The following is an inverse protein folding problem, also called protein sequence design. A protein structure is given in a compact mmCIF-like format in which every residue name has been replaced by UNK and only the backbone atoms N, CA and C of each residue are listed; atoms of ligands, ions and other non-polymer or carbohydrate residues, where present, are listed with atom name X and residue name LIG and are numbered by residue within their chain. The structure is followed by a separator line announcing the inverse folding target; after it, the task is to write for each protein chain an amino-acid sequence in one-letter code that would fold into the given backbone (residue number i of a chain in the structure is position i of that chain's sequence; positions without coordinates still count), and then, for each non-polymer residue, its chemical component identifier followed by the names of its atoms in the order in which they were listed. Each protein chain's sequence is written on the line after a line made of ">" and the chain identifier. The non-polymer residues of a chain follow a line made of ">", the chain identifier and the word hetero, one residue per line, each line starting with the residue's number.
data_IF_043243366117
#
_entry.id   IF_043243366117
#
_cell.length_a   1.000
_cell.length_b   1.000
_cell.length_c   1.000
_cell.angle_alpha   90.00
_cell.angle_beta   90.00
_cell.angle_gamma   90.00
#
_symmetry.space_group_name_H-M   'P 1'
#
loop_
_entity.id
_entity.type
_entity.pdbx_description
1 polymer ?
#
# COMPACT_ATOMS: atom_id res chain seq x y z
N UNK A 1 12.67 32.10 34.56
CA UNK A 1 11.68 30.67 35.07
C UNK A 1 11.72 29.93 33.79
N UNK A 2 12.10 29.07 33.92
CA UNK A 2 13.28 28.11 34.54
C UNK A 2 14.18 27.16 33.43
N UNK A 3 15.83 27.75 34.07
CA UNK A 3 16.26 26.30 33.68
C UNK A 3 16.25 25.12 32.95
N UNK A 4 17.39 25.35 31.87
CA UNK A 4 18.95 24.58 31.68
C UNK A 4 18.92 22.88 32.98
N UNK A 5 19.03 21.80 31.49
CA UNK A 5 19.83 20.86 31.74
C UNK A 5 20.30 20.47 30.71
N UNK A 6 21.36 20.88 30.78
CA UNK A 6 23.52 20.28 30.08
C UNK A 6 23.40 18.98 29.94
N UNK A 7 24.08 17.97 29.28
CA UNK A 7 24.86 17.10 29.50
C UNK A 7 24.43 16.14 30.25
N UNK A 8 24.13 15.21 29.67
CA UNK A 8 24.94 13.77 30.18
C UNK A 8 24.82 12.30 29.10
N UNK A 9 25.80 12.31 28.49
CA UNK A 9 26.16 10.59 28.59
C UNK A 9 25.83 10.11 26.98
N UNK A 10 26.58 10.07 26.35
CA UNK A 10 27.12 9.07 24.88
C UNK A 10 27.50 8.13 25.91
N UNK A 11 26.34 7.17 25.96
CA UNK A 11 26.43 5.19 26.41
C UNK A 11 26.09 4.98 25.10
N UNK A 12 26.99 4.14 24.29
CA UNK A 12 26.67 3.26 23.54
C UNK A 12 25.68 1.99 23.59
N UNK A 13 24.59 1.97 23.61
CA UNK A 13 23.93 1.32 24.06
C UNK A 13 22.99 0.85 22.50
N UNK A 14 23.45 -0.49 22.25
CA UNK A 14 23.50 -1.38 20.95
C UNK A 14 22.06 -1.95 21.14
N UNK A 15 21.16 -1.71 21.23
CA UNK A 15 20.28 -3.08 20.59
C UNK A 15 19.57 -3.65 21.68
N UNK A 16 19.09 -3.31 22.42
CA UNK A 16 18.14 -3.62 23.58
C UNK A 16 16.82 -2.96 23.74
N UNK A 17 16.14 -2.85 22.50
CA UNK A 17 14.62 -2.50 22.41
C UNK A 17 13.60 -3.07 22.01
N UNK A 18 14.05 -4.55 22.55
CA UNK A 18 12.87 -5.18 22.20
C UNK A 18 12.22 -6.38 23.01
N UNK A 19 12.89 -6.06 23.90
CA UNK A 19 12.32 -7.21 24.94
C UNK A 19 11.28 -7.61 26.73
N UNK A 20 10.50 -6.30 26.39
CA UNK A 20 10.13 -6.30 27.88
C UNK A 20 8.56 -5.43 27.44
N UNK A 21 8.13 -5.14 26.69
CA UNK A 21 7.01 -4.33 26.48
C UNK A 21 6.77 -3.97 24.66
N UNK A 22 6.67 -5.03 23.83
CA UNK A 22 7.37 -4.56 22.48
C UNK A 22 5.75 -3.79 21.59
N UNK A 23 4.43 -3.39 22.44
CA UNK A 23 3.44 -2.78 21.60
C UNK A 23 3.21 -1.22 22.27
N UNK A 24 3.70 -1.04 23.02
CA UNK A 24 3.34 0.53 23.80
C UNK A 24 3.81 1.74 23.73
N UNK A 25 5.32 1.27 23.11
CA UNK A 25 6.27 2.10 22.81
C UNK A 25 6.60 2.66 21.11
N UNK A 26 6.11 1.33 20.22
CA UNK A 26 5.86 1.97 18.90
C UNK A 26 4.77 2.19 18.24
N UNK A 27 3.92 2.37 18.93
CA UNK A 27 2.36 2.88 18.78
C UNK A 27 2.09 4.27 19.24
N UNK A 28 3.43 4.87 20.50
CA UNK A 28 2.97 5.68 20.99
C UNK A 28 3.44 7.02 19.97
N UNK A 29 4.35 6.86 18.84
CA UNK A 29 4.61 7.88 17.88
C UNK A 29 3.72 7.87 16.70
N UNK A 30 2.69 6.80 16.55
CA UNK A 30 2.20 6.17 15.24
C UNK A 30 0.86 6.92 15.78
N UNK A 31 0.44 7.43 17.09
CA UNK A 31 -0.80 7.92 17.40
C UNK A 31 -1.24 8.84 16.42
N UNK A 32 -0.52 10.00 16.12
CA UNK A 32 -0.70 11.23 15.76
C UNK A 32 -1.16 11.06 14.05
N UNK A 33 -0.82 9.80 13.80
CA UNK A 33 -1.11 9.43 11.73
C UNK A 33 -2.13 8.52 12.15
N UNK A 34 -2.49 7.96 13.25
CA UNK A 34 -4.32 7.45 13.62
C UNK A 34 -5.38 8.39 13.14
N UNK A 35 -4.57 10.16 13.37
CA UNK A 35 -5.40 10.93 13.83
C UNK A 35 -5.18 11.86 12.60
N UNK A 36 -4.33 11.61 11.47
CA UNK A 36 -4.63 12.16 9.93
C UNK A 36 -6.00 11.54 9.68
N UNK A 37 -6.80 12.23 8.90
CA UNK A 37 -7.77 11.74 7.97
C UNK A 37 -7.20 10.69 6.60
N UNK A 38 -7.12 9.54 6.90
CA UNK A 38 -6.69 8.53 6.21
C UNK A 38 -8.08 7.89 5.53
N UNK A 39 -8.41 8.95 4.58
CA UNK A 39 -8.17 8.25 3.44
C UNK A 39 -7.71 9.29 2.08
N UNK A 40 -7.42 10.40 2.20
CA UNK A 40 -7.54 11.41 1.55
C UNK A 40 -6.03 11.70 0.65
N UNK A 41 -4.78 10.92 1.78
CA UNK A 41 -3.50 11.57 1.15
C UNK A 41 -3.15 10.14 0.08
N UNK A 42 -2.25 10.62 -1.06
CA UNK A 42 -2.29 9.87 -1.90
C UNK A 42 -1.26 8.99 -1.73
N UNK A 43 -0.54 7.34 -2.30
CA UNK A 43 -0.10 6.49 -2.08
C UNK A 43 1.42 6.79 -1.65
N UNK A 44 1.86 8.04 -2.23
CA UNK A 44 3.17 8.31 -2.49
C UNK A 44 3.38 9.04 -1.16
N UNK A 45 2.59 9.37 -0.66
CA UNK A 45 2.87 10.78 0.89
C UNK A 45 2.70 9.32 1.49
N UNK A 46 2.18 7.95 1.64
CA UNK A 46 2.29 7.01 3.01
C UNK A 46 4.09 6.54 2.67
N UNK A 47 4.54 6.24 1.14
CA UNK A 47 5.64 5.44 0.72
C UNK A 47 6.50 6.78 1.63
N UNK A 48 6.70 8.07 0.72
CA UNK A 48 7.70 9.41 1.89
C UNK A 48 8.08 9.05 3.24
N UNK A 49 6.11 9.00 3.88
CA UNK A 49 5.97 8.86 5.14
C UNK A 49 6.82 7.78 5.89
N UNK A 50 6.64 6.70 5.56
CA UNK A 50 7.21 5.31 5.79
C UNK A 50 8.71 5.25 6.06
N UNK A 51 8.98 5.86 4.78
CA UNK A 51 10.96 6.15 4.43
C UNK A 51 11.44 7.20 5.61
N UNK A 52 10.60 8.16 5.86
CA UNK A 52 11.15 9.28 6.01
C UNK A 52 11.58 8.79 7.94
N UNK A 53 9.98 7.80 8.25
CA UNK A 53 10.12 7.39 9.59
C UNK A 53 11.23 6.54 9.54
N UNK A 54 11.47 5.91 8.83
CA UNK A 54 12.79 4.76 8.59
C UNK A 54 14.00 5.36 9.28
N UNK A 55 14.29 6.62 8.09
CA UNK A 55 15.31 6.95 8.50
C UNK A 55 15.59 7.72 9.82
N UNK A 56 14.42 8.80 10.48
CA UNK A 56 14.45 9.45 11.53
C UNK A 56 14.07 8.50 12.94
N UNK A 57 13.80 7.55 12.94
CA UNK A 57 13.21 6.54 14.40
C UNK A 57 13.96 5.76 14.14
N UNK A 58 14.07 4.74 13.41
CA UNK A 58 14.71 3.12 13.34
C UNK A 58 13.75 2.55 13.53
N UNK A 59 12.67 2.41 13.06
CA UNK A 59 11.81 1.91 13.89
C UNK A 59 12.17 0.20 13.81
N UNK A 60 11.35 -0.75 14.66
CA UNK A 60 11.77 -2.20 14.35
C UNK A 60 11.26 -2.83 13.09
N UNK A 61 11.91 -3.36 12.44
CA UNK A 61 11.26 -4.31 11.73
C UNK A 61 9.62 -5.03 11.40
N UNK A 62 9.24 -5.39 12.57
CA UNK A 62 7.92 -5.69 12.57
C UNK A 62 6.98 -4.44 12.39
N UNK A 63 7.19 -3.27 12.84
CA UNK A 63 6.55 -2.07 13.23
C UNK A 63 6.63 -1.62 11.59
N UNK A 64 7.17 -1.65 10.91
CA UNK A 64 7.53 -1.21 9.20
C UNK A 64 6.30 -2.31 8.84
N UNK A 65 6.19 -3.87 8.90
CA UNK A 65 5.68 -4.80 8.27
C UNK A 65 4.18 -3.75 9.13
N UNK A 66 3.92 -4.03 10.30
CA UNK A 66 2.40 -3.86 10.73
C UNK A 66 1.81 -2.82 9.82
N UNK A 67 2.99 -1.20 10.49
CA UNK A 67 2.27 -0.32 9.49
C UNK A 67 1.67 -0.76 7.92
N UNK A 68 3.10 -0.76 7.46
CA UNK A 68 2.32 -1.56 5.59
C UNK A 68 1.27 -2.68 5.90
N UNK A 69 0.94 -3.00 6.61
CA UNK A 69 -0.25 -4.03 6.69
C UNK A 69 -1.46 -3.01 6.99
N UNK A 70 -1.39 -2.63 8.13
CA UNK A 70 -2.30 -1.49 8.40
C UNK A 70 -3.03 -0.50 6.78
N UNK A 71 -1.69 0.03 6.37
CA UNK A 71 -2.15 0.77 4.96
C UNK A 71 -2.65 0.26 4.23
N UNK A 72 -2.28 -0.52 3.71
CA UNK A 72 -2.47 -1.92 2.56
C UNK A 72 -4.02 -2.29 2.72
N UNK A 73 -4.01 -2.84 4.02
CA UNK A 73 -5.38 -3.56 4.46
C UNK A 73 -6.42 -2.41 4.67
N UNK A 74 -6.14 -0.71 4.70
CA UNK A 74 -7.08 0.29 4.71
C UNK A 74 -7.88 0.75 3.41
N UNK A 75 -8.49 0.19 2.79
CA UNK A 75 -9.77 0.39 1.91
C UNK A 75 -10.86 1.44 2.71
N UNK A 76 -11.22 2.08 1.48
CA UNK A 76 -11.90 3.45 1.65
C UNK A 76 -13.11 3.08 0.78
N UNK A 77 -14.36 2.61 1.93
CA UNK A 77 -16.12 2.22 1.69
C UNK A 77 -16.95 2.98 2.08
N UNK A 78 -16.95 4.60 2.36
CA UNK A 78 -18.14 5.47 2.34
C UNK A 78 -19.15 5.81 2.13
N UNK A 79 -20.10 5.54 2.14
CA UNK A 79 -21.36 5.37 1.39
C UNK A 79 -21.80 6.27 1.13
N UNK A 80 -22.05 6.91 0.39
CA UNK A 80 -22.42 8.83 -0.05
C UNK A 80 -23.97 8.67 -0.68
N UNK A 81 -24.64 9.57 -0.57
CA UNK A 81 -26.12 9.99 -1.49
C UNK A 81 -25.73 9.78 -2.57
N UNK A 82 -27.09 9.11 -2.92
CA UNK A 82 -26.71 9.59 -4.73
C UNK A 82 -27.13 10.80 -5.74
N UNK A 83 -27.91 11.74 -4.72
CA UNK A 83 -27.83 12.66 -5.08
C UNK A 83 -26.46 13.60 -5.58
N UNK A 84 -25.60 12.70 -4.53
CA UNK A 84 -24.20 14.07 -4.83
C UNK A 84 -23.60 13.89 -6.18
N UNK A 85 -23.04 15.69 -6.33
CA UNK A 85 -22.53 15.73 -8.02
C UNK A 85 -21.54 14.97 -7.73
N UNK A 86 -21.69 14.80 -9.45
CA UNK A 86 -20.34 13.88 -10.04
C UNK A 86 -19.05 15.15 -9.91
N UNK A 87 -17.66 14.66 -9.82
CA UNK A 87 -16.69 15.58 -10.13
C UNK A 87 -16.77 16.45 -11.57
N UNK A 88 -16.89 15.49 -12.39
CA UNK A 88 -17.25 15.86 -14.48
C UNK A 88 -18.23 15.42 -14.55
N UNK A 89 -19.22 16.05 -15.10
CA UNK A 89 -20.69 15.67 -15.37
C UNK A 89 -20.22 14.60 -16.84
N UNK A 90 -21.10 13.71 -16.94
CA UNK A 90 -21.14 12.82 -18.30
C UNK A 90 -21.91 13.65 -19.11
N UNK A 91 -22.62 14.32 -19.37
CA UNK A 91 -22.96 15.43 -20.52
C UNK A 91 -23.85 16.59 -19.55
N UNK A 92 -24.44 17.11 -20.46
CA UNK A 92 -24.85 19.13 -19.95
C UNK A 92 -26.24 18.52 -19.16
N UNK A 93 -26.82 17.19 -18.89
CA UNK A 93 -27.72 16.89 -18.23
C UNK A 93 -27.76 15.79 -16.88
N UNK A 94 -26.45 14.98 -16.67
CA UNK A 94 -25.97 13.95 -16.42
C UNK A 94 -25.03 14.94 -15.31
N UNK A 95 -25.18 15.71 -13.77
CA UNK A 95 -24.36 16.49 -12.86
C UNK A 95 -24.81 15.04 -11.65
N UNK A 96 -25.14 14.49 -11.55
CA UNK A 96 -25.13 13.84 -10.24
C UNK A 96 -25.46 12.55 -10.24
N UNK A 97 -25.01 11.07 -9.28
CA UNK A 97 -25.13 9.97 -9.66
C UNK A 97 -26.12 9.23 -9.86
N UNK A 98 -27.11 10.20 -9.45
CA UNK A 98 -29.05 9.45 -9.70
C UNK A 98 -29.46 9.64 -11.23
N UNK A 99 -28.76 11.11 -11.82
CA UNK A 99 -29.07 10.95 -13.18
C UNK A 99 -28.05 9.81 -14.22
N UNK A 100 -27.07 9.65 -13.36
CA UNK A 100 -25.77 8.75 -14.29
C UNK A 100 -26.28 7.24 -14.48
N UNK A 101 -27.08 7.16 -12.98
CA UNK A 101 -27.81 5.38 -12.27
C UNK A 101 -28.73 5.51 -13.80
N UNK A 102 -29.80 6.65 -13.75
CA UNK A 102 -30.94 6.52 -14.28
C UNK A 102 -30.88 6.20 -16.61
N UNK A 103 -29.45 6.95 -16.56
CA UNK A 103 -29.51 7.11 -18.26
C UNK A 103 -28.09 5.65 -18.16
N UNK A 104 -27.86 5.02 -17.07
CA UNK A 104 -27.18 3.56 -17.35
C UNK A 104 -28.25 2.61 -17.34
N UNK A 105 -29.27 2.56 -16.11
CA UNK A 105 -30.44 1.43 -16.36
C UNK A 105 -31.16 1.51 -17.64
N UNK A 106 -31.85 0.10 -17.74
CA UNK A 106 -32.39 -0.08 -19.19
C UNK A 106 -34.00 0.74 -18.86
N UNK A 107 -34.52 1.47 -19.61
CA UNK A 107 -35.78 1.92 -19.80
C UNK A 107 -37.01 0.94 -18.87
N UNK A 108 -36.95 -0.12 -18.90
CA UNK A 108 -37.87 -1.18 -17.93
C UNK A 108 -37.09 -1.59 -16.56
N UNK A 109 -36.78 -0.40 -15.84
CA UNK A 109 -36.04 -0.38 -14.62
C UNK A 109 -37.56 0.29 -13.85
N UNK A 110 -38.44 -0.73 -13.12
CA UNK A 110 -39.37 0.09 -12.53
C UNK A 110 -39.16 0.33 -10.98
N UNK A 111 -38.04 -0.24 -10.47
CA UNK A 111 -38.04 -0.29 -8.99
C UNK A 111 -37.32 1.20 -8.07
N UNK A 112 -37.48 1.58 -7.30
CA UNK A 112 -37.11 2.80 -6.79
C UNK A 112 -35.51 2.71 -6.18
N UNK A 113 -35.05 4.20 -7.05
CA UNK A 113 -33.33 3.79 -6.73
C UNK A 113 -33.01 3.92 -5.34
N UNK A 114 -32.20 3.18 -4.97
CA UNK A 114 -31.48 3.39 -3.59
C UNK A 114 -31.02 4.99 -3.68
N UNK A 115 -31.22 5.37 -2.26
CA UNK A 115 -30.76 6.77 -1.98
C UNK A 115 -29.20 7.05 -1.66
N UNK A 116 -28.60 5.99 -1.13
CA UNK A 116 -27.51 5.69 -0.81
C UNK A 116 -26.34 4.53 -2.13
N UNK A 117 -25.54 5.29 -2.67
CA UNK A 117 -24.50 4.65 -3.69
C UNK A 117 -23.14 3.95 -2.73
N UNK A 118 -23.23 3.04 -2.95
CA UNK A 118 -21.71 2.28 -2.48
C UNK A 118 -20.67 2.33 -3.82
N UNK A 119 -19.73 3.40 -3.60
CA UNK A 119 -18.71 3.19 -4.43
C UNK A 119 -17.91 1.83 -4.70
N UNK A 120 -17.31 2.22 -6.06
CA UNK A 120 -15.96 1.16 -6.24
C UNK A 120 -15.07 0.97 -4.75
N UNK A 121 -14.76 -0.15 -4.37
CA UNK A 121 -13.56 0.26 -3.13
C UNK A 121 -12.57 0.82 -3.45
N UNK A 122 -11.85 1.52 -2.92
CA UNK A 122 -10.65 2.32 -3.48
C UNK A 122 -9.52 1.97 -2.07
N UNK A 123 -8.98 0.41 -2.14
CA UNK A 123 -8.40 -0.14 -1.54
C UNK A 123 -6.62 0.41 -2.01
N UNK A 124 -5.68 0.24 -0.96
CA UNK A 124 -4.21 0.72 -1.18
C UNK A 124 -3.93 0.06 -2.02
N UNK A 125 -4.32 -1.45 -1.96
CA UNK A 125 -3.10 -2.49 -2.74
C UNK A 125 -4.12 -2.53 -4.05
N UNK A 126 -5.16 -1.80 -4.46
CA UNK A 126 -5.35 -2.48 -6.13
C UNK A 126 -3.66 -2.09 -6.87
N UNK A 127 -3.10 -3.32 -6.82
CA UNK A 127 -1.52 -2.84 -8.00
C UNK A 127 -2.59 -4.13 -8.93
N UNK A 128 -3.26 -3.76 -9.24
CA UNK A 128 -3.90 -4.69 -10.55
C UNK A 128 -3.82 -3.41 -11.66
N UNK A 129 -4.41 -2.15 -10.98
CA UNK A 129 -4.14 -1.27 -12.64
C UNK A 129 -2.94 -0.88 -13.30
N UNK A 130 -1.49 -1.30 -12.27
CA UNK A 130 -0.42 -1.17 -12.75
C UNK A 130 0.08 0.23 -12.59
N UNK A 131 -0.73 1.18 -12.32
CA UNK A 131 -0.22 2.87 -12.13
C UNK A 131 -0.53 3.23 -10.48
N UNK A 132 0.79 2.77 -9.91
CA UNK A 132 0.68 3.22 -8.40
C UNK A 132 1.70 4.79 -8.38
N UNK A 133 2.24 5.01 -9.93
CA UNK A 133 2.36 6.54 -9.72
C UNK A 133 1.73 7.51 -10.88
N UNK A 134 0.58 7.08 -11.47
CA UNK A 134 -0.71 8.18 -12.20
C UNK A 134 -1.48 9.01 -11.30
N UNK A 135 -1.85 10.20 -11.23
CA UNK A 135 -2.62 10.42 -10.67
C UNK A 135 -4.35 10.47 -10.86
N UNK A 136 -4.77 9.78 -9.53
CA UNK A 136 -6.17 8.82 -9.66
C UNK A 136 -7.43 9.60 -10.55
N UNK A 137 -7.14 8.83 -11.09
CA UNK A 137 -8.43 9.47 -12.36
C UNK A 137 -10.04 9.11 -11.45
N UNK A 138 -10.45 10.12 -11.22
CA UNK A 138 -12.29 10.09 -10.49
C UNK A 138 -12.94 10.05 -11.16
N UNK A 139 -12.92 10.17 -12.18
CA UNK A 139 -14.05 10.16 -13.91
C UNK A 139 -14.20 8.69 -13.64
N UNK A 140 -13.13 7.92 -14.24
CA UNK A 140 -13.30 6.28 -14.01
C UNK A 140 -13.51 5.63 -13.33
N UNK A 141 -13.17 6.31 -12.11
CA UNK A 141 -14.01 5.65 -10.56
C UNK A 141 -14.78 5.64 -10.33
N UNK A 142 -16.02 7.03 -10.61
CA UNK A 142 -17.32 7.38 -10.88
C UNK A 142 -17.95 6.55 -11.71
N UNK A 143 -17.30 6.80 -13.00
CA UNK A 143 -18.19 5.84 -13.79
C UNK A 143 -17.93 4.19 -13.84
N UNK A 144 -17.17 3.72 -12.93
CA UNK A 144 -17.09 2.23 -12.75
C UNK A 144 -17.91 2.11 -11.67
N UNK A 145 -18.37 3.06 -10.01
CA UNK A 145 -19.12 3.06 -9.52
C UNK A 145 -20.37 2.56 -9.85
N UNK A 146 -20.97 3.80 -10.62
CA UNK A 146 -21.82 3.58 -10.89
C UNK A 146 -22.76 2.27 -11.98
N UNK A 147 -21.77 2.20 -12.92
CA UNK A 147 -21.64 1.14 -13.44
C UNK A 147 -21.99 -0.26 -12.85
N UNK A 148 -20.91 -0.55 -11.84
CA UNK A 148 -21.19 -1.42 -10.75
C UNK A 148 -22.36 -1.90 -9.90
N UNK A 149 -22.67 -0.10 -9.73
CA UNK A 149 -24.32 -0.75 -9.38
C UNK A 149 -25.59 -1.04 -10.11
N UNK A 150 -25.16 -0.05 -11.30
CA UNK A 150 -26.50 -0.86 -12.26
C UNK A 150 -26.60 -2.01 -12.65
N UNK A 151 -25.09 -2.63 -12.49
CA UNK A 151 -25.14 -3.93 -12.78
C UNK A 151 -25.62 -5.41 -11.48
N UNK A 152 -25.66 -4.45 -10.59
CA UNK A 152 -25.99 -5.21 -9.25
C UNK A 152 -27.82 -5.42 -9.14
N UNK A 153 -28.30 -3.86 -9.61
CA UNK A 153 -29.52 -4.24 -9.81
C UNK A 153 -30.22 -4.52 -10.49
N UNK A 154 -30.03 -4.64 -11.68
CA UNK A 154 -30.15 -5.68 -13.12
C UNK A 154 -30.44 -6.89 -12.87
N UNK A 155 -28.92 -7.48 -11.71
CA UNK A 155 -28.74 -9.11 -11.19
C UNK A 155 -30.31 -9.24 -10.21
N UNK A 156 -30.48 -8.35 -9.16
CA UNK A 156 -31.13 -8.14 -7.95
C UNK A 156 -32.76 -8.21 -8.88
N UNK A 157 -33.25 -7.62 -10.11
CA UNK A 157 -34.11 -7.53 -10.70
C UNK A 157 -34.80 -9.16 -11.10
N UNK A 158 -33.74 -9.34 -11.97
CA UNK A 158 -33.59 -10.73 -12.43
C UNK A 158 -33.62 -12.18 -11.44
N UNK A 159 -33.03 -12.12 -10.46
CA UNK A 159 -33.54 -12.75 -9.62
C UNK A 159 -35.02 -12.88 -8.58
N UNK A 160 -35.67 -11.55 -8.61
CA UNK A 160 -37.00 -11.53 -8.23
C UNK A 160 -38.34 -11.88 -9.27
N UNK A 161 -37.63 -11.69 -10.65
CA UNK A 161 -38.27 -12.55 -11.71
C UNK A 161 -38.39 -13.32 -11.84
N UNK A 162 -37.16 -14.51 -11.34
CA UNK A 162 -37.38 -16.02 -11.55
C UNK A 162 -37.96 -16.51 -10.20
N UNK A 163 -37.60 -15.96 -9.30
CA UNK A 163 -38.92 -16.43 -8.18
C UNK A 163 -40.32 -16.27 -8.05
N UNK A 164 -40.65 -15.26 -8.85
CA UNK A 164 -42.18 -14.96 -9.05
C UNK A 164 -42.73 -16.12 -9.83
N UNK A 165 -41.81 -16.28 -11.02
CA UNK A 165 -42.16 -17.33 -11.91
C UNK A 165 -41.96 -18.81 -11.29
N UNK A 166 -41.60 -18.97 -10.64
CA UNK A 166 -41.59 -20.10 -9.36
C UNK A 166 -42.20 -20.59 -8.48
N UNK A 167 -42.67 -19.73 -8.08
CA UNK A 167 -44.07 -19.83 -7.30
C UNK A 167 -45.32 -19.84 -7.64
N UNK A 168 -45.47 -19.25 -9.06
CA UNK A 168 -46.63 -19.47 -9.84
C UNK A 168 -46.49 -20.61 -10.51
N UNK A 169 -45.24 -21.18 -10.90
CA UNK A 169 -44.95 -22.83 -11.06
C UNK A 169 -45.38 -23.87 -10.59
N UNK A 170 -45.31 -23.56 -9.34
CA UNK A 170 -45.50 -24.73 -8.15
C UNK A 170 -46.92 -24.97 -7.95
N UNK A 171 -47.81 -24.23 -8.39
CA UNK A 171 -49.16 -24.64 -8.21
C UNK A 171 -49.54 -25.76 -9.42
N UNK A 172 -49.34 -26.04 -10.22
CA UNK A 172 -49.61 -26.81 -11.45
C UNK A 172 -48.44 -27.39 -12.10
N UNK A 173 -47.83 -27.86 -11.70
CA UNK A 173 -47.33 -29.22 -11.99
C UNK A 173 -47.44 -29.90 -12.73
N UNK A 174 -48.65 -30.43 -13.81
CA UNK A 174 -48.92 -31.46 -14.26
C UNK A 174 -49.77 -30.74 -15.71
N UNK A 175 -48.95 -31.21 -16.92
CA UNK A 175 -49.05 -30.52 -18.06
C UNK A 175 -48.99 -29.35 -18.11
N UNK A 176 -47.72 -28.91 -18.90
CA UNK A 176 -47.33 -28.37 -20.14
C UNK A 176 -46.23 -28.51 -20.40
N UNK A 177 -45.12 -29.44 -21.00
CA UNK A 177 -44.37 -29.70 -21.61
C UNK A 177 -44.41 -28.90 -23.49
N UNK A 178 -43.75 -28.20 -24.03
CA UNK A 178 -44.23 -27.76 -25.45
C UNK A 178 -44.86 -26.06 -25.20
N UNK A 179 -43.76 -25.35 -25.35
CA UNK A 179 -43.71 -24.13 -26.41
C UNK A 179 -42.96 -22.90 -26.14
N UNK A 180 -41.59 -22.60 -26.33
CA UNK A 180 -41.08 -21.55 -26.22
C UNK A 180 -39.54 -21.78 -26.64
N UNK A 181 -39.45 -22.23 -28.49
CA UNK A 181 -38.31 -21.73 -29.09
C UNK A 181 -38.43 -20.55 -29.68
N UNK A 182 -37.11 -19.51 -29.88
CA UNK A 182 -36.89 -18.62 -29.79
C UNK A 182 -37.18 -17.26 -29.47
N UNK A 183 -35.87 -16.88 -28.68
CA UNK A 183 -35.53 -15.21 -28.78
C UNK A 183 -34.25 -15.29 -27.87
N UNK A 184 -33.30 -15.15 -29.00
CA UNK A 184 -32.01 -15.24 -28.10
C UNK A 184 -31.49 -13.59 -28.85
N UNK A 185 -31.54 -12.98 -27.79
CA UNK A 185 -30.78 -11.47 -28.12
C UNK A 185 -29.24 -11.49 -27.71
N UNK A 186 -28.56 -11.12 -28.37
CA UNK A 186 -26.85 -10.49 -28.26
C UNK A 186 -26.50 -10.38 -27.38
N UNK A 187 -26.22 -10.81 -26.34
CA UNK A 187 -25.45 -10.83 -25.18
C UNK A 187 -24.09 -10.45 -25.30
N UNK A 188 -23.67 -9.31 -25.31
CA UNK A 188 -22.47 -8.70 -25.82
C UNK A 188 -21.35 -8.96 -24.67
N UNK A 189 -20.51 -9.97 -24.75
CA UNK A 189 -19.48 -10.35 -23.56
C UNK A 189 -18.50 -8.71 -23.26
N UNK A 190 -19.35 -8.47 -22.05
CA UNK A 190 -18.53 -7.50 -21.34
C UNK A 190 -17.71 -8.29 -20.64
N UNK A 191 -16.24 -8.06 -21.53
CA UNK A 191 -15.06 -8.49 -20.50
C UNK A 191 -14.46 -7.70 -19.58
N UNK A 192 -15.19 -8.19 -17.94
CA UNK A 192 -14.68 -7.39 -17.23
C UNK A 192 -13.63 -8.55 -17.13
N UNK A 193 -11.86 -7.33 -17.26
CA UNK A 193 -10.78 -8.65 -16.84
C UNK A 193 -10.98 -8.57 -15.00
N UNK A 194 -11.63 -9.69 -14.31
CA UNK A 194 -11.54 -10.23 -12.95
C UNK A 194 -9.76 -10.88 -13.45
N UNK A 195 -8.81 -9.91 -13.32
CA UNK A 195 -7.71 -10.18 -13.34
C UNK A 195 -6.69 -10.33 -12.29
N UNK A 196 -7.74 -10.01 -10.51
CA UNK A 196 -6.98 -9.97 -9.30
C UNK A 196 -6.90 -11.69 -9.08
N UNK A 197 -7.03 -12.87 -9.88
CA UNK A 197 -6.60 -14.15 -9.59
C UNK A 197 -5.03 -14.60 -9.71
N UNK A 198 -4.63 -14.16 -10.62
CA UNK A 198 -3.53 -14.48 -11.40
C UNK A 198 -2.26 -14.33 -10.53
N UNK A 199 -2.39 -13.05 -9.83
CA UNK A 199 -0.78 -12.49 -9.46
C UNK A 199 -0.54 -13.13 -7.62
N UNK A 200 -1.80 -13.34 -7.24
CA UNK A 200 -1.35 -14.37 -5.85
C UNK A 200 -0.89 -15.55 -6.22
N UNK A 201 -0.88 -16.24 -6.97
CA UNK A 201 -0.55 -17.69 -7.42
C UNK A 201 0.62 -17.65 -7.41
N UNK A 202 1.38 -16.28 -8.18
CA UNK A 202 2.51 -16.65 -8.42
C UNK A 202 3.52 -16.06 -7.27
N UNK A 203 3.26 -15.01 -6.46
CA UNK A 203 3.61 -15.08 -5.11
C UNK A 203 3.91 -16.25 -4.28
N UNK A 204 2.93 -17.47 -3.97
CA UNK A 204 3.58 -18.22 -3.42
C UNK A 204 4.78 -18.81 -3.83
N UNK A 205 4.93 -18.85 -5.02
CA UNK A 205 6.02 -19.67 -5.60
C UNK A 205 7.72 -18.82 -5.38
N UNK A 206 7.86 -18.24 -4.55
CA UNK A 206 9.08 -17.29 -4.28
C UNK A 206 9.00 -17.09 -2.46
N UNK A 207 8.45 -17.24 -1.72
CA UNK A 207 8.47 -17.87 -0.33
C UNK A 207 9.33 -19.14 0.10
N UNK A 208 9.41 -19.83 -1.00
CA UNK A 208 9.87 -21.16 -0.58
C UNK A 208 11.57 -21.37 -0.94
N UNK A 209 11.95 -20.61 -1.25
CA UNK A 209 13.74 -20.09 -1.72
C UNK A 209 14.55 -19.46 -1.04
N UNK A 210 13.91 -18.64 0.29
CA UNK A 210 14.57 -17.34 1.08
C UNK A 210 14.96 -18.30 2.35
N UNK A 211 14.31 -19.60 2.65
CA UNK A 211 14.58 -20.24 4.22
C UNK A 211 15.41 -21.36 3.86
N UNK A 212 15.97 -22.15 2.78
CA UNK A 212 17.06 -23.16 2.85
C UNK A 212 18.39 -23.05 2.64
N UNK A 213 19.22 -23.20 3.79
CA UNK A 213 20.72 -23.20 3.72
C UNK A 213 21.65 -22.21 4.10
N UNK A 214 21.86 -22.08 5.12
CA UNK A 214 23.97 -22.32 5.51
C UNK A 214 24.04 -22.62 6.99
N UNK A 215 23.16 -24.03 7.15
CA UNK A 215 24.11 -24.67 8.37
C UNK A 215 25.43 -25.06 7.69
N UNK A 216 27.07 -24.60 8.02
CA UNK A 216 28.27 -25.32 7.92
C UNK A 216 29.23 -24.15 7.89
N UNK A 217 29.87 -23.68 9.14
CA UNK A 217 31.95 -24.18 8.80
C UNK A 217 31.85 -23.66 9.97
N UNK A 218 32.50 -24.78 11.04
CA UNK A 218 33.51 -24.32 12.08
C UNK A 218 34.70 -23.76 11.56
N UNK A 219 35.09 -22.61 12.75
CA UNK A 219 36.72 -22.07 13.22
C UNK A 219 36.82 -21.77 14.38
N UNK A 220 37.27 -21.96 15.28
CA UNK A 220 37.99 -21.70 16.09
C UNK A 220 38.59 -20.08 16.69
N UNK A 221 38.76 -20.42 18.06
CA UNK A 221 39.17 -19.60 18.97
C UNK A 221 40.50 -19.89 18.87
N UNK A 222 41.23 -18.60 18.73
CA UNK A 222 42.71 -17.81 19.13
C UNK A 222 42.14 -17.10 20.09
N UNK A 223 42.59 -16.66 21.37
CA UNK A 223 43.41 -15.26 21.99
C UNK A 223 44.53 -15.04 21.13
N UNK A 224 44.87 -14.14 21.64
CA UNK A 224 46.29 -13.78 22.14
C UNK A 224 46.14 -12.69 23.64
N UNK A 225 46.55 -12.50 24.35
CA UNK A 225 47.80 -11.97 24.97
C UNK A 225 48.51 -10.32 24.91
N UNK A 226 47.73 -9.37 25.81
CA UNK A 226 49.32 -9.25 26.53
C UNK A 226 49.65 -7.35 25.79
N UNK A 227 49.48 -6.14 26.62
CA UNK A 227 50.87 -5.45 27.29
C UNK A 227 50.43 -4.06 26.88
N UNK A 228 50.70 -2.86 26.83
CA UNK A 228 51.52 -1.23 27.20
C UNK A 228 51.50 -0.85 25.73
N UNK A 229 51.49 0.55 25.54
CA UNK A 229 52.37 1.76 27.28
C UNK A 229 51.74 2.62 26.42
N UNK A 230 51.79 3.70 27.70
CA UNK A 230 51.88 5.34 27.52
C UNK A 230 52.45 5.66 26.23
N UNK A 231 51.45 6.79 25.76
CA UNK A 231 52.40 7.69 25.40
C UNK A 231 51.69 9.32 24.91
N UNK A 232 51.46 10.12 25.95
CA UNK A 232 51.42 11.71 25.23
C UNK A 232 51.84 12.00 24.29
N UNK A 233 51.74 12.71 23.13
CA UNK A 233 52.08 13.86 22.30
C UNK A 233 51.11 14.62 22.32
N UNK A 234 51.42 16.00 22.07
CA UNK A 234 50.65 16.94 21.98
C UNK A 234 51.30 17.80 20.63
N UNK A 235 49.88 18.47 20.13
CA UNK A 235 50.53 19.94 19.25
C UNK A 235 50.42 19.79 17.69
N UNK A 236 49.72 20.55 17.24
CA UNK A 236 50.52 21.15 16.20
C UNK A 236 49.61 21.18 14.45
N UNK A 237 48.66 21.04 14.58
CA UNK A 237 47.99 22.49 13.03
C UNK A 237 49.20 22.68 11.86
N UNK A 238 48.32 21.51 10.75
CA UNK A 238 48.91 22.55 9.29
C UNK A 238 48.31 22.10 8.37
N UNK A 239 47.64 22.40 7.91
CA UNK A 239 46.81 22.60 6.30
C UNK A 239 48.12 22.78 5.27
N UNK A 240 48.58 22.27 4.64
CA UNK A 240 48.08 22.50 3.28
C UNK A 240 47.69 21.38 2.07
N UNK A 241 46.71 22.91 0.91
CA UNK A 241 46.78 22.22 -0.32
C UNK A 241 47.03 21.22 -1.27
N UNK A 242 45.74 20.86 -1.69
CA UNK A 242 45.40 20.63 -2.97
C UNK A 242 46.44 20.20 -4.01
N UNK A 243 46.11 18.69 -4.68
CA UNK A 243 46.64 18.18 -5.79
C UNK A 243 46.10 17.01 -6.10
N UNK A 244 45.53 16.96 -7.69
CA UNK A 244 44.73 15.81 -8.53
C UNK A 244 45.56 14.68 -9.10
N UNK A 245 45.09 13.94 -7.67
CA UNK A 245 46.19 12.37 -7.90
C UNK A 245 45.70 11.63 -8.95
N UNK A 246 45.63 11.35 -10.16
CA UNK A 246 46.18 10.01 -11.09
C UNK A 246 45.08 8.67 -11.06
N UNK A 247 44.72 8.24 -11.65
CA UNK A 247 43.44 7.06 -11.27
C UNK A 247 44.54 5.64 -11.32
N UNK A 248 44.19 6.11 -9.79
CA UNK A 248 44.71 4.16 -9.62
C UNK A 248 43.54 3.45 -9.22
N UNK A 249 43.00 2.26 -10.26
CA UNK A 249 42.18 1.89 -10.71
C UNK A 249 41.43 0.96 -8.99
N UNK A 250 41.08 1.38 -8.10
CA UNK A 250 40.37 0.96 -6.84
C UNK A 250 39.67 -0.17 -7.47
N UNK A 251 39.23 -1.39 -6.52
CA UNK A 251 38.21 -2.20 -6.45
C UNK A 251 36.87 -1.49 -6.58
N UNK A 252 35.86 -1.46 -7.73
CA UNK A 252 34.77 -0.74 -8.08
C UNK A 252 33.43 -1.06 -6.74
N UNK A 253 34.32 -2.03 -5.62
CA UNK A 253 33.01 -1.98 -4.73
C UNK A 253 34.00 -1.58 -3.45
N UNK A 254 34.57 0.07 -3.36
CA UNK A 254 34.82 0.33 -2.12
C UNK A 254 33.70 0.99 -1.21
N UNK A 255 33.86 -0.35 0.08
CA UNK A 255 32.39 -0.12 1.11
C UNK A 255 32.04 1.55 1.47
N UNK A 256 32.81 2.47 1.82
CA UNK A 256 32.25 3.76 2.11
C UNK A 256 32.60 4.82 1.28
N UNK A 257 31.56 5.68 0.69
CA UNK A 257 31.34 6.87 0.16
C UNK A 257 31.31 7.97 1.07
N UNK A 258 32.47 8.79 0.51
CA UNK A 258 32.57 10.25 1.78
C UNK A 258 31.96 11.18 0.85
N UNK A 259 30.24 12.02 1.07
CA UNK A 259 30.01 12.59 0.03
C UNK A 259 29.86 13.93 1.00
N UNK A 260 30.89 14.36 1.53
CA UNK A 260 30.87 15.72 2.29
C UNK A 260 31.46 16.61 1.58
N UNK A 261 32.37 16.05 0.56
CA UNK A 261 32.78 16.95 -0.25
C UNK A 261 32.23 17.69 -1.31
N UNK A 262 30.50 17.27 -1.53
CA UNK A 262 29.77 17.88 -2.20
C UNK A 262 28.68 18.61 -1.53
N UNK A 263 28.99 18.74 -0.18
CA UNK A 263 27.95 19.93 0.78
C UNK A 263 26.94 19.03 1.26
N UNK A 264 27.19 17.37 1.28
CA UNK A 264 25.79 16.45 2.04
C UNK A 264 26.15 16.40 3.40
N UNK A 265 27.07 16.75 3.54
CA UNK A 265 27.34 16.28 5.54
C UNK A 265 27.26 15.02 5.79
N UNK A 266 27.55 14.11 4.89
CA UNK A 266 27.36 12.31 5.29
C UNK A 266 28.67 11.51 4.79
N UNK A 267 28.34 10.23 4.61
CA UNK A 267 29.29 9.25 5.12
C UNK A 267 28.55 8.22 4.96
N UNK A 268 28.66 7.72 3.85
CA UNK A 268 27.46 6.14 3.52
C UNK A 268 28.69 5.06 3.81
N UNK A 269 28.92 4.60 4.41
CA UNK A 269 29.14 2.95 5.18
C UNK A 269 28.47 1.58 4.89
N UNK A 270 28.76 1.02 3.42
CA UNK A 270 27.94 -0.09 2.59
C UNK A 270 28.86 -1.09 3.66
N UNK A 271 29.29 -1.29 4.31
CA UNK A 271 30.16 -2.59 4.79
C UNK A 271 29.91 -3.41 5.87
N UNK A 272 28.31 -3.29 6.13
CA UNK A 272 27.72 -3.97 7.05
C UNK A 272 27.36 -5.77 6.61
N UNK A 273 28.65 -6.49 6.67
CA UNK A 273 28.57 -7.68 6.47
C UNK A 273 27.93 -8.29 8.36
N UNK A 274 26.76 -9.12 8.55
CA UNK A 274 26.26 -9.92 9.38
C UNK A 274 27.42 -10.80 9.97
#
# INVERSE_FOLDING_TARGET
>A
MWYVFTHLGLHSSRSSCCLSSPLSRCTRWFLPLLLLPLPTAPPYFLVLFVVSLTLHAKPCFYCIVLLTTLSVSSCYWQPFPIDSPLTTPWSENITTFAEALNSTLPANYSKPLPTVIRAADRCWCDTGSGVFFEPFNITDWEYLSVQRLSQNLIRHKASEDNKLLQDAGAGNATQVLNLATNQTLPVLPVNQPSTQSKFWSRLRSLSSRVFASSSSSNRKVLSPKTSHENNETQSSESSPSSAPGSGTNLPLLRTVYDLRPYGLGMILDLGWSR
#
